data_IF_041424398429
#
_entry.id   IF_041424398429
#
_cell.length_a   1.000
_cell.length_b   1.000
_cell.length_c   1.000
_cell.angle_alpha   90.00
_cell.angle_beta   90.00
_cell.angle_gamma   90.00
#
_symmetry.space_group_name_H-M   'P 1'
#
loop_
_entity.id
_entity.type
_entity.pdbx_description
1 polymer ?
#
# COMPACT_ATOMS: atom_id res chain seq x y z
N UNK A 1 9.99 -17.82 -6.00
CA UNK A 1 9.53 -16.42 -5.76
C UNK A 1 8.41 -15.74 -5.67
N UNK A 2 6.46 -16.65 -5.25
CA UNK A 2 5.26 -16.56 -5.84
C UNK A 2 4.88 -15.10 -5.39
N UNK A 3 5.26 -14.52 -4.46
CA UNK A 3 4.46 -13.69 -3.50
C UNK A 3 4.70 -12.37 -3.85
N UNK A 4 5.27 -11.77 -5.31
CA UNK A 4 5.78 -10.60 -5.63
C UNK A 4 4.73 -10.00 -6.04
N UNK A 5 4.50 -8.64 -6.64
CA UNK A 5 3.81 -7.72 -6.87
C UNK A 5 4.02 -7.89 -8.28
N UNK A 6 3.40 -8.12 -9.23
CA UNK A 6 3.58 -8.15 -10.67
C UNK A 6 3.73 -6.97 -11.50
N UNK A 7 2.45 -5.96 -11.31
CA UNK A 7 2.48 -4.81 -11.33
C UNK A 7 2.37 -4.02 -10.43
N UNK A 8 2.35 -2.63 -10.57
CA UNK A 8 2.01 -1.46 -9.41
C UNK A 8 0.33 -1.48 -9.30
N UNK A 9 -0.36 -2.09 -10.28
CA UNK A 9 -1.91 -2.51 -9.91
C UNK A 9 -1.83 -2.96 -8.82
N UNK A 10 -1.07 -3.94 -8.60
CA UNK A 10 -1.40 -4.86 -7.31
C UNK A 10 -0.90 -4.57 -6.50
N UNK A 11 -0.26 -3.32 -6.19
CA UNK A 11 -0.03 -2.69 -4.79
C UNK A 11 -0.85 -1.32 -4.42
N UNK A 12 -1.34 -1.31 -3.12
CA UNK A 12 -1.52 -0.29 -2.42
C UNK A 12 -0.96 0.44 -1.27
N UNK A 13 -1.04 1.62 -1.41
CA UNK A 13 -0.36 2.14 0.06
C UNK A 13 -1.15 2.97 0.58
N UNK A 14 -1.18 2.65 1.73
CA UNK A 14 -2.66 3.30 2.68
C UNK A 14 -1.84 4.02 3.92
N UNK A 15 -2.03 5.02 4.51
CA UNK A 15 -1.82 6.02 5.38
C UNK A 15 -2.92 5.95 6.44
N UNK A 16 -2.54 5.98 7.55
CA UNK A 16 -3.81 6.49 8.92
C UNK A 16 -5.58 6.10 8.14
N UNK A 17 -5.29 4.50 7.45
CA UNK A 17 -7.14 3.89 7.16
C UNK A 17 -7.14 4.84 5.59
N UNK A 18 -6.72 5.69 5.00
CA UNK A 18 -6.83 6.23 3.47
C UNK A 18 -5.88 5.39 2.61
N UNK A 19 -6.31 5.26 1.21
CA UNK A 19 -5.32 4.69 0.16
C UNK A 19 -5.24 5.81 -0.26
N UNK A 20 -3.76 5.59 -0.96
CA UNK A 20 -2.71 6.75 -1.61
C UNK A 20 -3.25 6.45 -3.13
N UNK A 21 -3.52 7.97 -3.86
CA UNK A 21 -3.48 7.82 -5.15
C UNK A 21 -1.70 7.82 -5.70
N UNK A 22 -1.92 7.35 -6.96
CA UNK A 22 -0.17 7.23 -7.48
C UNK A 22 0.03 8.59 -7.84
N UNK A 23 -0.74 9.44 -8.16
CA UNK A 23 -0.91 10.45 -8.97
C UNK A 23 -0.10 12.13 -7.95
N UNK A 24 -0.43 11.36 -6.80
CA UNK A 24 -0.29 12.61 -5.31
C UNK A 24 1.30 12.12 -4.79
N UNK A 25 1.80 13.41 -4.00
CA UNK A 25 3.10 12.98 -4.03
C UNK A 25 2.36 12.91 -2.68
N UNK A 26 3.81 12.29 -1.66
CA UNK A 26 3.79 12.29 -0.02
C UNK A 26 3.22 13.05 0.87
N UNK A 27 3.72 14.48 0.15
CA UNK A 27 3.57 16.03 0.37
C UNK A 27 2.01 16.40 0.74
N UNK A 28 1.20 15.63 -0.61
CA UNK A 28 -0.24 16.04 -0.98
C UNK A 28 -0.96 15.10 0.04
N UNK A 29 -0.39 13.96 0.03
CA UNK A 29 -1.16 13.11 0.90
C UNK A 29 -1.05 13.02 2.36
N UNK A 30 0.36 13.99 3.07
CA UNK A 30 0.01 13.96 4.25
C UNK A 30 -1.49 14.57 5.05
N UNK A 31 -1.54 13.77 6.64
CA UNK A 31 -2.91 14.31 6.99
C UNK A 31 -2.50 15.17 8.28
N UNK A 32 -3.39 16.19 8.28
CA UNK A 32 -3.59 17.37 9.03
C UNK A 32 -2.71 16.92 10.49
N UNK A 33 -3.31 15.45 11.14
CA UNK A 33 -2.89 15.25 12.31
C UNK A 33 -2.29 14.11 12.22
N UNK A 34 -1.22 14.11 13.52
CA UNK A 34 0.18 12.58 13.80
C UNK A 34 1.08 12.56 12.82
N UNK A 35 1.53 13.29 11.86
CA UNK A 35 2.76 13.77 11.14
C UNK A 35 3.29 14.77 11.68
N UNK A 36 4.71 14.77 12.25
CA UNK A 36 5.72 15.55 12.53
C UNK A 36 6.92 15.77 11.91
N UNK A 37 6.96 17.26 11.30
CA UNK A 37 8.19 17.22 10.64
C UNK A 37 9.40 16.43 10.89
N UNK A 38 10.66 16.35 10.17
CA UNK A 38 11.26 15.41 10.43
C UNK A 38 10.81 13.78 11.03
N UNK A 39 9.81 13.72 11.33
CA UNK A 39 9.22 12.17 11.62
C UNK A 39 9.46 11.56 10.50
N UNK A 40 9.32 9.65 11.39
CA UNK A 40 8.90 8.70 10.10
C UNK A 40 7.51 7.66 10.72
N UNK A 41 6.69 8.21 9.19
CA UNK A 41 5.43 7.69 9.01
C UNK A 41 5.56 6.11 8.95
N UNK A 42 4.14 5.38 9.38
CA UNK A 42 4.11 4.03 9.27
C UNK A 42 3.15 3.83 8.11
N UNK A 43 3.59 3.35 6.96
CA UNK A 43 2.27 3.10 6.04
C UNK A 43 2.05 1.68 5.89
N UNK A 44 1.08 1.17 5.76
CA UNK A 44 0.75 0.12 5.11
C UNK A 44 0.87 -0.61 3.36
N UNK A 45 0.93 -1.86 3.51
CA UNK A 45 1.50 -2.07 1.79
C UNK A 45 0.19 -3.06 1.99
N UNK A 46 -0.51 -3.09 0.99
CA UNK A 46 -1.67 -4.26 0.72
C UNK A 46 -1.27 -4.78 -0.48
N UNK A 47 -0.89 -6.16 -0.78
CA UNK A 47 -0.22 -6.34 -2.21
C UNK A 47 -1.74 -7.49 -2.53
N UNK A 48 -2.78 -7.09 -3.67
CA UNK A 48 -3.61 -8.08 -3.77
C UNK A 48 -2.74 -9.02 -5.26
N UNK A 49 -3.27 -10.45 -4.23
CA UNK A 49 -2.50 -11.17 -5.39
C UNK A 49 -3.25 -11.59 -6.88
N UNK A 50 -2.74 -11.98 -7.73
CA UNK A 50 -3.55 -12.28 -9.06
C UNK A 50 -4.31 -13.97 -8.66
N UNK A 51 -5.20 -13.98 -9.07
CA UNK A 51 -5.88 -15.28 -9.29
C UNK A 51 -5.34 -16.49 -10.03
N UNK A 52 -4.92 -17.63 -9.02
CA UNK A 52 -4.22 -18.45 -9.74
C UNK A 52 -5.65 -19.18 -10.47
N UNK A 53 -5.41 -18.99 -12.43
CA UNK A 53 -6.47 -19.31 -13.00
C UNK A 53 -6.83 -20.50 -13.01
N UNK A 54 -6.55 -21.17 -12.26
CA UNK A 54 -7.20 -22.66 -11.86
C UNK A 54 -8.77 -23.28 -11.30
N UNK A 55 -10.19 -22.21 -12.31
CA UNK A 55 -11.54 -22.90 -12.54
C UNK A 55 -12.07 -22.20 -10.99
N UNK A 56 -11.95 -21.91 -9.98
CA UNK A 56 -12.82 -21.79 -8.65
C UNK A 56 -13.43 -20.73 -8.61
N UNK A 57 -14.19 -19.85 -8.48
CA UNK A 57 -14.69 -18.66 -8.07
C UNK A 57 -14.30 -17.78 -6.51
N UNK A 58 -12.85 -17.80 -6.44
CA UNK A 58 -11.76 -17.63 -5.33
C UNK A 58 -11.63 -15.98 -5.51
N UNK A 59 -12.11 -15.41 -4.46
CA UNK A 59 -11.79 -14.06 -4.33
C UNK A 59 -10.37 -13.44 -4.19
N UNK A 60 -10.00 -12.61 -4.50
CA UNK A 60 -8.57 -12.50 -5.01
C UNK A 60 -8.25 -12.28 -3.55
N UNK A 61 -6.75 -12.71 -3.19
CA UNK A 61 -6.56 -13.14 -1.73
C UNK A 61 -5.28 -11.19 -1.24
N UNK A 62 -5.71 -11.37 -0.30
CA UNK A 62 -4.63 -9.70 0.17
C UNK A 62 -3.60 -10.17 0.94
N UNK A 63 -2.57 -9.35 0.99
CA UNK A 63 -1.67 -9.49 1.68
C UNK A 63 -1.06 -8.31 2.53
N UNK A 64 -0.65 -7.94 4.00
CA UNK A 64 -0.38 -6.66 4.37
C UNK A 64 0.97 -6.61 5.14
N UNK A 65 1.78 -5.67 4.67
CA UNK A 65 2.72 -5.57 5.19
C UNK A 65 3.20 -3.88 5.67
N UNK A 66 4.04 -3.60 6.67
CA UNK A 66 3.88 -2.47 7.28
C UNK A 66 5.34 -1.50 6.47
N UNK A 67 5.42 -0.58 6.02
CA UNK A 67 6.62 0.32 5.68
C UNK A 67 6.78 1.35 6.76
N UNK A 68 8.46 2.11 6.59
CA UNK A 68 8.52 2.74 7.25
C UNK A 68 9.31 4.03 6.20
N UNK A 69 8.76 4.69 6.38
CA UNK A 69 9.07 6.38 4.97
C UNK A 69 9.32 7.46 6.38
N UNK A 70 10.56 7.79 5.98
CA UNK A 70 11.07 9.10 6.23
C UNK A 70 10.30 10.50 5.80
N UNK A 71 9.29 11.20 6.17
CA UNK A 71 9.08 13.00 6.24
C UNK A 71 10.50 13.52 5.70
N UNK A 72 11.14 13.76 4.71
CA UNK A 72 11.79 14.62 4.26
C UNK A 72 11.03 16.13 4.06
#
# INVERSE_FOLDING_TARGET
KENCPKTIQDVKLINAGKILENNKTLAESRLPVGELPGGVITMHVVLRLPLSDKNNGKSPAYLFDSLHMKVA
#
